data_IF_680456095104
#
_entry.id   IF_680456095104
#
_cell.length_a   1.000
_cell.length_b   1.000
_cell.length_c   1.000
_cell.angle_alpha   90.00
_cell.angle_beta   90.00
_cell.angle_gamma   90.00
#
_symmetry.space_group_name_H-M   'P 1'
#
loop_
_entity.id
_entity.type
_entity.pdbx_description
1 polymer ?
#
# COMPACT_ATOMS: atom_id res chain seq x y z
N UNK A 1 -8.83 -11.11 16.15
CA UNK A 1 -7.83 -11.19 15.16
C UNK A 1 -6.66 -10.65 15.97
N UNK A 2 -5.49 -11.62 16.54
CA UNK A 2 -4.86 -10.71 17.59
C UNK A 2 -3.35 -11.48 16.00
N UNK A 3 -3.05 -9.87 15.45
CA UNK A 3 -1.82 -10.29 14.30
C UNK A 3 -0.65 -10.80 15.26
N UNK A 4 0.55 -11.42 15.14
CA UNK A 4 1.58 -11.68 15.38
C UNK A 4 2.43 -10.52 15.16
N UNK A 5 2.90 -9.98 16.63
CA UNK A 5 3.98 -9.01 16.63
C UNK A 5 4.94 -8.65 15.90
N UNK A 6 5.59 -9.24 14.91
CA UNK A 6 6.72 -9.62 14.22
C UNK A 6 6.03 -9.43 12.86
N UNK A 7 5.17 -9.17 12.11
CA UNK A 7 4.33 -9.34 10.96
C UNK A 7 4.58 -8.27 10.39
N UNK A 8 5.66 -7.13 10.24
CA UNK A 8 5.79 -6.59 9.52
C UNK A 8 5.77 -6.01 7.90
N UNK A 9 6.05 -7.46 7.54
CA UNK A 9 6.01 -8.35 6.11
C UNK A 9 4.32 -8.62 5.47
N UNK A 10 3.95 -8.93 6.79
CA UNK A 10 2.54 -9.40 6.22
C UNK A 10 1.11 -8.18 6.75
N UNK A 11 1.36 -7.12 7.13
CA UNK A 11 0.26 -6.23 7.22
C UNK A 11 0.03 -5.62 5.77
N UNK A 12 -1.54 -5.71 5.68
CA UNK A 12 -1.57 -5.30 4.23
C UNK A 12 -1.87 -3.90 4.23
N UNK A 13 -1.51 -3.21 4.93
CA UNK A 13 -1.44 -1.47 4.98
C UNK A 13 -0.41 -1.13 4.78
N UNK A 14 1.03 -1.72 5.19
CA UNK A 14 2.56 -1.77 5.10
C UNK A 14 2.63 -1.60 3.44
N UNK A 15 2.00 -3.24 3.17
CA UNK A 15 2.22 -3.33 1.54
C UNK A 15 1.59 -2.02 0.71
N UNK A 16 0.28 -1.60 0.97
CA UNK A 16 -0.27 -0.82 0.48
C UNK A 16 0.89 0.63 0.37
N UNK A 17 1.70 0.53 1.62
CA UNK A 17 1.99 2.08 1.75
C UNK A 17 3.61 2.12 0.49
N UNK A 18 3.77 0.78 0.78
CA UNK A 18 5.21 -0.07 -0.16
C UNK A 18 4.92 0.23 -1.69
N UNK A 19 3.96 -0.23 -1.73
CA UNK A 19 3.81 0.09 -3.25
C UNK A 19 3.63 1.42 -3.84
N UNK A 20 2.67 2.26 -2.84
CA UNK A 20 2.18 3.54 -3.01
C UNK A 20 3.72 4.40 -3.16
N UNK A 21 4.86 4.43 -2.58
CA UNK A 21 5.85 4.94 -2.41
C UNK A 21 6.50 4.05 -3.48
N UNK A 22 6.70 3.23 -4.04
CA UNK A 22 7.72 2.94 -5.14
C UNK A 22 6.97 4.04 -6.80
N UNK A 23 5.56 3.66 -6.46
CA UNK A 23 4.86 4.53 -7.69
C UNK A 23 5.40 6.59 -7.46
N UNK A 24 5.18 6.60 -6.44
CA UNK A 24 5.35 7.86 -6.14
C UNK A 24 6.89 8.39 -6.70
N UNK A 25 7.65 7.57 -5.99
CA UNK A 25 9.39 7.77 -6.81
C UNK A 25 9.60 7.44 -7.47
N UNK A 26 9.28 6.66 -8.33
CA UNK A 26 9.39 6.36 -9.88
C UNK A 26 8.51 7.82 -10.85
N UNK A 27 7.88 8.60 -10.25
CA UNK A 27 7.35 10.14 -11.11
C UNK A 27 7.95 11.30 -10.65
N UNK A 28 8.82 11.11 -9.96
CA UNK A 28 10.15 11.82 -8.94
C UNK A 28 9.46 12.96 -8.72
N UNK A 29 8.41 13.18 -7.81
CA UNK A 29 8.11 14.56 -7.46
C UNK A 29 8.60 15.58 -7.37
N UNK A 30 8.37 16.78 -8.51
CA UNK A 30 9.82 18.12 -7.98
C UNK A 30 8.79 18.85 -6.81
N UNK A 31 7.74 18.99 -6.13
CA UNK A 31 7.76 19.44 -5.18
C UNK A 31 6.66 19.04 -4.09
N UNK A 32 6.27 19.48 -2.90
CA UNK A 32 5.38 18.41 -1.69
C UNK A 32 4.14 18.51 -2.11
N UNK A 33 3.85 20.00 -2.75
CA UNK A 33 2.54 19.80 -3.41
C UNK A 33 2.26 18.37 -4.62
N UNK A 34 2.94 18.15 -5.82
CA UNK A 34 3.25 17.00 -6.56
C UNK A 34 3.43 16.41 -6.03
N UNK A 35 4.21 15.74 -5.12
CA UNK A 35 4.37 14.75 -3.89
C UNK A 35 2.94 14.26 -3.42
N UNK A 36 1.85 15.32 -2.69
CA UNK A 36 0.76 15.26 -2.28
C UNK A 36 -0.34 14.80 -3.43
N UNK A 37 -0.31 15.54 -4.84
CA UNK A 37 -1.28 14.87 -5.79
C UNK A 37 -0.77 13.53 -6.20
N UNK A 38 0.43 13.29 -6.46
CA UNK A 38 1.00 11.56 -6.83
C UNK A 38 0.33 10.98 -5.59
N UNK A 39 0.69 11.32 -4.42
CA UNK A 39 -0.02 10.59 -3.29
C UNK A 39 -1.47 9.87 -3.49
N UNK A 40 -2.41 11.14 -3.68
CA UNK A 40 -3.67 10.69 -3.66
C UNK A 40 -4.16 10.32 -5.18
N UNK A 41 -3.66 10.41 -6.48
CA UNK A 41 -3.61 9.48 -7.64
C UNK A 41 -3.39 7.89 -7.65
N UNK A 42 -2.47 7.91 -6.93
CA UNK A 42 -1.50 6.39 -6.52
C UNK A 42 -2.79 5.81 -5.49
N UNK A 43 -3.08 6.58 -4.70
CA UNK A 43 -4.24 5.69 -3.78
C UNK A 43 -5.83 5.65 -4.34
N UNK A 44 -6.34 6.47 -4.96
CA UNK A 44 -7.38 6.42 -6.10
C UNK A 44 -7.29 5.34 -6.96
N UNK A 45 -5.89 4.96 -7.66
CA UNK A 45 -5.82 3.99 -8.49
C UNK A 45 -5.83 2.51 -8.03
N UNK A 46 -5.92 2.17 -6.75
CA UNK A 46 -5.50 0.96 -6.29
C UNK A 46 -6.92 0.05 -6.69
N UNK A 47 -7.23 -0.64 -6.96
CA UNK A 47 -8.52 -1.08 -7.35
C UNK A 47 -8.69 -1.89 -5.93
N UNK A 48 -10.00 -1.82 -5.58
CA UNK A 48 -10.91 -2.47 -4.87
C UNK A 48 -10.74 -3.94 -4.54
N UNK A 49 -10.60 -4.89 -5.71
CA UNK A 49 -10.26 -6.05 -5.81
C UNK A 49 -8.74 -6.47 -5.32
N UNK A 50 -7.70 -5.54 -5.44
CA UNK A 50 -6.73 -5.89 -5.27
C UNK A 50 -6.38 -5.91 -3.48
N UNK A 51 -7.18 -4.78 -2.68
CA UNK A 51 -7.04 -4.80 -1.55
C UNK A 51 -7.83 -6.21 -0.81
N UNK A 52 -8.70 -6.49 -1.25
CA UNK A 52 -9.38 -8.05 -0.97
C UNK A 52 -8.62 -8.86 -1.34
N UNK A 53 -7.81 -9.08 -1.96
CA UNK A 53 -7.04 -10.33 -2.79
C UNK A 53 -5.58 -9.71 -1.15
N UNK A 54 -5.32 -9.05 -1.04
CA UNK A 54 -4.23 -8.71 0.08
C UNK A 54 -4.71 -9.03 1.24
N UNK A 55 -6.29 -9.02 1.48
CA UNK A 55 -6.43 -9.42 3.14
C UNK A 55 -7.12 -10.64 2.93
N UNK A 56 -7.17 -11.58 2.08
CA UNK A 56 -7.24 -12.97 1.54
C UNK A 56 -6.45 -13.79 2.17
N UNK A 57 -4.83 -13.31 1.04
CA UNK A 57 -3.61 -13.57 1.54
C UNK A 57 -3.15 -13.73 2.87
N UNK A 58 -3.90 -12.98 3.70
CA UNK A 58 -2.82 -13.05 4.88
C UNK A 58 -3.68 -13.85 6.19
N UNK A 59 -5.13 -14.30 5.44
CA UNK A 59 -6.00 -15.47 6.09
C UNK A 59 -5.73 -16.72 5.99
N UNK A 60 -5.07 -17.06 4.59
CA UNK A 60 -4.74 -17.90 4.24
C UNK A 60 -3.33 -18.37 4.81
N UNK A 61 -2.48 -17.62 5.77
CA UNK A 61 -1.40 -18.23 6.49
C UNK A 61 -1.59 -18.57 7.34
N UNK A 62 -2.67 -18.76 7.56
CA UNK A 62 -3.47 -19.74 9.14
C UNK A 62 -3.39 -20.61 8.96
#
# INVERSE_FOLDING_TARGET
MTWPPQSHSLNPIEMVWSESDLRVKEKQPTSAQHMWELIHDCWKSIPGDYLMKLVERMQSCH
#
